data_IF_710040818798
#
_entry.id   IF_710040818798
#
_cell.length_a   1.000
_cell.length_b   1.000
_cell.length_c   1.000
_cell.angle_alpha   90.00
_cell.angle_beta   90.00
_cell.angle_gamma   90.00
#
_symmetry.space_group_name_H-M   'P 1'
#
loop_
_entity.id
_entity.type
_entity.pdbx_description
1 polymer ?
#
# COMPACT_ATOMS: atom_id res chain seq x y z
N UNK A 1 -18.58 6.29 7.93
CA UNK A 1 -18.00 4.80 8.64
C UNK A 1 -18.21 3.96 7.20
N UNK A 2 -17.68 3.35 6.68
CA UNK A 2 -17.56 2.38 5.66
C UNK A 2 -18.12 1.00 5.95
N UNK A 3 -20.03 1.09 6.48
CA UNK A 3 -20.39 -0.06 6.75
C UNK A 3 -20.88 -0.95 5.68
N UNK A 4 -21.04 -0.69 4.42
CA UNK A 4 -21.13 -1.57 3.38
C UNK A 4 -20.14 -2.72 2.56
N UNK A 5 -20.08 -3.73 2.39
CA UNK A 5 -18.78 -4.04 1.51
C UNK A 5 -19.88 -4.36 0.44
N UNK A 6 -19.64 -3.77 -1.13
CA UNK A 6 -20.40 -4.16 -2.21
C UNK A 6 -19.69 -5.59 -2.83
N UNK A 7 -20.65 -5.81 -4.01
CA UNK A 7 -19.85 -7.16 -4.64
C UNK A 7 -19.16 -7.02 -5.87
N UNK A 8 -18.06 -7.64 -5.63
CA UNK A 8 -16.66 -7.77 -6.45
C UNK A 8 -16.13 -8.63 -6.66
N UNK A 9 -16.22 -9.61 -8.14
CA UNK A 9 -15.70 -10.33 -8.40
C UNK A 9 -14.17 -10.86 -8.72
N UNK A 10 -13.89 -9.59 -8.75
CA UNK A 10 -12.18 -9.31 -9.12
C UNK A 10 -11.67 -9.38 -7.68
N UNK A 11 -11.98 -9.59 -6.43
CA UNK A 11 -11.27 -9.90 -5.10
C UNK A 11 -12.23 -10.65 -4.19
N UNK A 12 -12.86 -11.67 -5.02
CA UNK A 12 -13.84 -12.73 -4.45
C UNK A 12 -14.98 -12.52 -3.62
N UNK A 13 -15.16 -11.12 -3.94
CA UNK A 13 -16.49 -10.90 -2.83
C UNK A 13 -18.04 -11.15 -3.44
N UNK A 14 -18.36 -12.53 -3.86
CA UNK A 14 -19.56 -12.57 -4.41
C UNK A 14 -20.98 -11.77 -3.89
N UNK A 15 -21.29 -11.50 -3.00
CA UNK A 15 -22.24 -10.95 -2.10
C UNK A 15 -22.45 -9.66 -1.78
N UNK A 16 -23.07 -8.62 -1.42
CA UNK A 16 -23.05 -7.10 -1.06
C UNK A 16 -23.49 -7.45 0.45
N UNK A 17 -22.65 -7.13 1.18
CA UNK A 17 -22.58 -7.56 2.83
C UNK A 17 -22.59 -6.08 3.93
N UNK A 18 -23.68 -6.00 4.68
CA UNK A 18 -24.17 -5.05 5.55
C UNK A 18 -23.86 -5.48 6.89
N UNK A 19 -22.72 -4.67 7.57
CA UNK A 19 -21.98 -4.83 8.41
C UNK A 19 -22.77 -4.57 9.87
N UNK A 20 -24.26 -3.95 9.77
CA UNK A 20 -24.96 -3.53 10.74
C UNK A 20 -24.07 -2.45 12.01
N UNK A 21 -23.19 -1.77 11.75
CA UNK A 21 -22.44 -0.95 12.57
C UNK A 21 -21.64 -1.96 13.84
N UNK A 22 -21.09 -3.05 13.15
CA UNK A 22 -20.51 -3.92 13.79
C UNK A 22 -19.34 -3.48 13.45
N UNK A 23 -18.12 -3.59 15.13
CA UNK A 23 -16.88 -2.99 15.07
C UNK A 23 -16.06 -3.48 13.92
N UNK A 24 -15.48 -2.98 13.21
CA UNK A 24 -14.22 -3.43 12.12
C UNK A 24 -13.05 -4.23 13.23
N UNK A 25 -12.69 -5.36 12.52
CA UNK A 25 -11.41 -6.16 12.20
C UNK A 25 -10.41 -5.45 12.12
N UNK A 26 -9.35 -5.69 12.89
CA UNK A 26 -7.84 -4.55 12.29
C UNK A 26 -6.86 -6.14 12.15
N UNK A 27 -6.94 -6.07 10.47
CA UNK A 27 -5.80 -7.13 9.94
C UNK A 27 -4.20 -7.08 10.02
N UNK A 28 -3.82 -8.18 10.18
CA UNK A 28 -2.48 -7.97 10.42
C UNK A 28 -1.65 -8.88 9.19
N UNK A 29 -0.76 -8.41 8.63
CA UNK A 29 0.20 -8.64 7.93
C UNK A 29 1.53 -9.47 8.30
N UNK A 30 1.97 -10.54 8.45
CA UNK A 30 2.79 -10.82 9.13
C UNK A 30 3.78 -12.53 8.66
N UNK A 31 4.67 -12.27 8.37
CA UNK A 31 5.43 -13.54 7.70
C UNK A 31 6.49 -13.22 6.69
N UNK A 32 7.50 -13.59 6.96
CA UNK A 32 8.06 -12.68 5.37
C UNK A 32 9.06 -11.42 5.17
N UNK A 33 8.26 -10.33 6.16
CA UNK A 33 8.09 -9.27 5.63
C UNK A 33 9.45 -8.48 6.48
N UNK A 34 10.06 -7.36 5.70
CA UNK A 34 11.17 -6.59 5.88
C UNK A 34 10.91 -5.57 5.87
N UNK A 35 11.78 -4.60 6.37
CA UNK A 35 11.52 -2.91 6.33
C UNK A 35 12.01 -2.32 4.70
N UNK A 36 12.19 -2.80 3.33
CA UNK A 36 12.29 -2.56 2.71
C UNK A 36 11.40 -2.82 1.35
N UNK A 37 10.47 -3.55 2.23
CA UNK A 37 9.34 -3.67 1.47
C UNK A 37 7.90 -2.34 2.10
N UNK A 38 8.19 -1.90 2.80
CA UNK A 38 7.36 -0.90 3.30
C UNK A 38 6.64 0.08 2.32
N UNK A 39 7.16 0.09 1.52
CA UNK A 39 6.14 0.59 0.26
C UNK A 39 4.75 0.32 0.11
N UNK A 40 5.19 -1.14 -0.80
CA UNK A 40 4.31 -2.24 -0.79
C UNK A 40 3.34 -2.49 0.41
N UNK A 41 3.92 -2.64 1.30
CA UNK A 41 3.18 -3.02 2.45
C UNK A 41 1.81 -1.82 2.83
N UNK A 42 2.21 -0.62 2.63
CA UNK A 42 1.65 0.66 2.55
C UNK A 42 0.36 0.94 1.67
N UNK A 43 0.86 0.32 0.21
CA UNK A 43 0.37 0.57 -0.71
C UNK A 43 -0.79 -0.52 -0.60
N UNK A 44 -0.03 -1.47 -0.49
CA UNK A 44 -1.43 -2.59 -0.32
C UNK A 44 -2.88 -2.88 0.98
N UNK A 45 -1.79 -2.68 1.86
CA UNK A 45 -2.77 -2.74 3.28
C UNK A 45 -3.05 -1.66 4.11
N UNK A 46 -2.89 -0.44 3.54
CA UNK A 46 -3.32 0.91 3.87
C UNK A 46 -3.01 1.07 5.25
N UNK A 47 -3.87 2.14 6.36
CA UNK A 47 -3.34 2.59 7.19
C UNK A 47 -3.75 1.59 8.59
N UNK A 48 -4.87 1.03 8.53
CA UNK A 48 -5.68 0.43 9.67
C UNK A 48 -5.13 -1.17 9.68
N UNK A 49 -3.83 -1.30 10.04
CA UNK A 49 -3.00 -2.67 9.59
C UNK A 49 -1.84 -2.86 10.36
N UNK A 50 -1.74 -4.06 11.27
CA UNK A 50 -0.61 -4.60 11.89
C UNK A 50 0.58 -4.93 11.39
N UNK A 51 1.65 -4.10 11.13
CA UNK A 51 2.62 -4.85 9.91
C UNK A 51 3.50 -5.66 11.80
N UNK A 52 3.76 -7.03 11.11
CA UNK A 52 5.03 -7.99 11.97
C UNK A 52 6.03 -8.30 11.70
N UNK A 53 7.06 -7.88 12.20
CA UNK A 53 8.47 -8.16 11.66
C UNK A 53 9.12 -8.87 12.33
N UNK A 54 8.73 -10.13 12.67
CA UNK A 54 9.47 -11.34 13.27
C UNK A 54 11.14 -11.41 13.01
N UNK A 55 11.28 -12.13 11.79
CA UNK A 55 12.88 -12.37 11.46
C UNK A 55 13.23 -10.80 11.25
N UNK A 56 12.55 -9.66 10.45
CA UNK A 56 12.77 -8.29 10.04
C UNK A 56 13.20 -7.23 11.42
N UNK A 57 12.91 -8.25 12.40
CA UNK A 57 13.23 -7.00 13.42
C UNK A 57 14.26 -8.01 14.51
N UNK A 58 14.13 -8.75 14.61
CA UNK A 58 15.28 -9.96 15.51
C UNK A 58 16.49 -10.63 14.74
N UNK A 59 16.60 -10.65 13.48
CA UNK A 59 17.99 -10.91 12.54
C UNK A 59 18.30 -9.69 12.15
N UNK A 60 18.52 -8.53 12.47
CA UNK A 60 18.78 -7.27 12.77
C UNK A 60 20.46 -7.46 12.92
N UNK A 61 21.42 -7.30 12.33
CA UNK A 61 22.58 -7.48 12.40
C UNK A 61 23.33 -6.58 13.77
N UNK A 62 22.90 -5.55 14.05
CA UNK A 62 22.86 -4.96 15.15
C UNK A 62 22.16 -4.92 16.43
N UNK A 63 21.04 -5.91 16.51
CA UNK A 63 20.93 -6.77 17.26
C UNK A 63 19.26 -6.05 17.73
N UNK A 64 18.51 -6.79 18.56
CA UNK A 64 17.00 -6.62 18.54
C UNK A 64 16.50 -5.27 18.08
N UNK A 65 17.03 -3.90 18.88
CA UNK A 65 16.70 -2.83 19.38
C UNK A 65 16.43 -1.93 18.22
N UNK A 66 17.78 -2.56 17.40
CA UNK A 66 18.44 -1.66 16.00
C UNK A 66 17.51 -2.09 14.87
N UNK A 67 16.93 -3.57 14.94
CA UNK A 67 16.01 -3.82 14.10
C UNK A 67 14.58 -3.40 14.42
N UNK A 68 13.59 -2.89 15.44
CA UNK A 68 12.84 -2.26 15.81
C UNK A 68 12.78 -0.86 15.16
N UNK A 69 14.13 -0.29 15.38
CA UNK A 69 13.83 1.12 15.28
C UNK A 69 14.12 1.41 13.48
N UNK A 70 14.52 0.28 12.83
CA UNK A 70 14.72 0.44 11.45
C UNK A 70 13.37 -0.24 10.98
N UNK A 71 12.37 -0.51 11.36
CA UNK A 71 11.01 -1.38 10.99
C UNK A 71 10.43 0.12 10.80
N UNK A 72 10.56 1.40 12.40
CA UNK A 72 9.74 2.40 13.13
C UNK A 72 10.21 3.62 11.98
N UNK A 73 11.38 3.72 11.66
CA UNK A 73 11.67 4.62 10.39
C UNK A 73 11.12 4.49 9.66
N UNK A 74 11.18 3.23 8.88
CA UNK A 74 11.34 3.17 7.31
C UNK A 74 9.63 3.19 7.69
N UNK A 75 8.67 2.83 8.69
CA UNK A 75 7.15 3.00 8.32
C UNK A 75 6.67 4.60 8.42
N UNK A 76 7.65 5.46 9.26
CA UNK A 76 7.60 6.85 9.61
C UNK A 76 7.55 7.54 8.52
N UNK A 77 8.94 7.01 7.49
CA UNK A 77 9.30 8.14 6.60
C UNK A 77 8.22 7.69 5.17
N UNK A 78 7.92 6.70 4.89
CA UNK A 78 6.81 6.46 3.83
C UNK A 78 5.87 7.21 4.22
N UNK A 79 4.94 6.53 5.44
CA UNK A 79 3.96 7.57 5.52
C UNK A 79 4.16 9.36 5.58
N UNK A 80 5.44 9.70 5.57
CA UNK A 80 5.09 11.11 5.47
C UNK A 80 5.28 11.38 4.06
N UNK A 81 6.01 10.60 3.21
CA UNK A 81 6.23 10.99 2.13
C UNK A 81 4.70 10.56 1.65
N UNK A 82 3.93 10.12 1.68
CA UNK A 82 3.27 9.70 1.34
C UNK A 82 1.53 10.50 0.97
N UNK A 83 2.17 11.18 2.87
CA UNK A 83 1.09 12.43 3.41
C UNK A 83 1.22 13.35 2.29
N UNK A 84 2.83 13.69 2.02
CA UNK A 84 3.33 14.92 0.65
C UNK A 84 2.95 14.23 -0.67
N UNK A 85 2.11 13.62 -0.66
CA UNK A 85 2.10 12.95 -2.31
C UNK A 85 2.87 12.59 -3.05
N UNK A 86 3.29 12.46 -2.14
CA UNK A 86 4.96 11.39 -3.25
C UNK A 86 4.01 9.74 -3.60
N UNK A 87 5.20 9.96 -4.87
CA UNK A 87 4.49 8.38 -5.56
C UNK A 87 5.37 7.24 -4.73
N UNK A 88 5.27 6.85 -3.73
CA UNK A 88 5.19 5.65 -2.76
C UNK A 88 6.15 4.39 -3.62
N UNK A 89 4.75 4.40 -4.34
CA UNK A 89 5.26 2.75 -4.91
C UNK A 89 6.18 3.02 -6.11
N UNK A 90 6.37 4.05 -6.65
CA UNK A 90 8.06 3.59 -7.67
C UNK A 90 8.83 4.13 -7.11
N UNK A 91 8.85 5.20 -6.09
CA UNK A 91 10.22 6.38 -5.48
C UNK A 91 10.17 5.37 -4.15
N UNK A 92 9.63 4.57 -3.59
CA UNK A 92 9.79 3.78 -2.22
C UNK A 92 10.80 3.08 -1.83
N UNK A 93 11.60 2.47 -2.97
CA UNK A 93 13.04 2.10 -2.65
C UNK A 93 14.46 3.74 -2.33
N UNK A 94 14.10 4.41 -3.68
CA UNK A 94 14.98 6.10 -3.61
C UNK A 94 14.64 6.69 -2.16
N UNK A 95 12.84 6.73 -1.19
CA UNK A 95 12.96 7.18 -0.10
C UNK A 95 13.55 6.40 1.39
N UNK A 96 13.45 5.13 0.84
CA UNK A 96 14.07 4.37 2.26
C UNK A 96 15.50 4.72 2.15
N UNK A 97 16.24 4.78 0.75
CA UNK A 97 17.97 4.79 0.85
C UNK A 97 18.07 6.48 0.81
N UNK A 98 17.23 7.23 0.85
CA UNK A 98 17.37 8.47 1.32
C UNK A 98 17.90 8.46 2.93
N UNK A 99 16.61 8.08 3.66
CA UNK A 99 16.55 8.23 5.11
C UNK A 99 17.45 7.28 5.54
N UNK A 100 17.93 6.02 5.02
CA UNK A 100 19.11 5.29 5.12
C UNK A 100 20.37 6.01 5.38
N UNK A 101 20.83 7.17 5.16
CA UNK A 101 21.71 8.13 4.94
C UNK A 101 21.89 9.18 6.11
N UNK A 102 20.34 9.16 7.11
CA UNK A 102 20.58 9.83 8.31
C UNK A 102 20.08 8.85 9.57
N UNK A 103 19.83 7.70 9.04
CA UNK A 103 19.75 6.32 10.22
C UNK A 103 20.78 5.44 9.36
N UNK A 104 21.89 4.91 10.61
CA UNK A 104 23.21 3.70 10.45
C UNK A 104 21.84 2.28 10.36
N UNK A 105 20.95 2.25 11.74
CA UNK A 105 19.95 0.80 11.77
C UNK A 105 19.47 0.91 10.33
N UNK A 106 18.63 1.49 9.82
CA UNK A 106 18.08 1.61 8.47
C UNK A 106 18.92 1.28 7.38
N UNK A 107 19.93 1.67 7.12
CA UNK A 107 21.17 1.62 5.98
C UNK A 107 21.79 -0.17 6.70
N UNK A 108 21.71 0.00 7.50
CA UNK A 108 22.01 -1.70 8.03
C UNK A 108 20.87 -3.27 7.58
N UNK A 109 20.04 -2.77 7.70
CA UNK A 109 18.35 -3.64 8.10
C UNK A 109 18.32 -3.14 5.77
N UNK A 110 18.56 -2.45 5.28
CA UNK A 110 18.01 -2.40 4.10
C UNK A 110 19.49 -3.37 3.15
N UNK A 111 20.74 -2.99 3.78
CA UNK A 111 21.56 -3.76 3.24
C UNK A 111 21.69 -5.42 3.39
N UNK A 112 21.07 -5.52 4.84
CA UNK A 112 20.68 -7.34 5.17
C UNK A 112 19.36 -7.95 3.71
N UNK A 113 18.79 -7.27 3.73
CA UNK A 113 17.68 -7.81 3.00
C UNK A 113 17.22 -7.47 1.74
N UNK A 114 18.48 -6.45 1.12
CA UNK A 114 17.81 -5.90 -0.38
C UNK A 114 17.47 -6.56 -1.10
N UNK A 115 17.58 -7.76 -1.76
CA UNK A 115 17.43 -8.70 -2.64
C UNK A 115 16.21 -9.96 -2.22
N UNK A 116 15.97 -9.76 -1.10
CA UNK A 116 15.14 -11.12 -0.38
C UNK A 116 13.77 -10.68 -1.17
N UNK A 117 13.36 -11.49 -2.02
CA UNK A 117 11.63 -11.49 -2.61
C UNK A 117 11.55 -13.35 -2.46
N UNK A 118 9.92 -13.13 -2.09
CA UNK A 118 9.31 -14.38 -2.29
C UNK A 118 8.18 -14.12 -3.63
N UNK A 119 8.55 -15.09 -4.83
CA UNK A 119 8.01 -14.78 -6.20
C UNK A 119 7.93 -16.20 -6.64
N UNK A 120 6.77 -16.46 -5.96
CA UNK A 120 5.81 -17.59 -6.15
C UNK A 120 4.74 -17.51 -7.27
N UNK A 121 4.11 -18.43 -7.92
CA UNK A 121 2.75 -18.63 -8.49
C UNK A 121 1.75 -18.99 -7.63
N UNK A 122 0.89 -17.91 -7.20
CA UNK A 122 -0.01 -18.21 -6.26
C UNK A 122 -1.05 -19.17 -6.56
N UNK A 123 -2.31 -20.06 -5.51
CA UNK A 123 -2.71 -21.16 -5.87
C UNK A 123 -4.03 -21.09 -5.73
N UNK A 124 -4.00 -20.21 -4.84
CA UNK A 124 -5.47 -19.19 -4.80
C UNK A 124 -5.61 -17.83 -5.42
N UNK A 125 -5.67 -18.16 -6.80
CA UNK A 125 -6.51 -16.92 -8.14
C UNK A 125 -7.84 -16.75 -7.65
N UNK A 126 -8.40 -15.34 -8.61
CA UNK A 126 -9.78 -15.22 -9.02
C UNK A 126 -9.77 -16.32 -10.18
N UNK A 127 -10.83 -16.79 -10.35
CA UNK A 127 -11.14 -17.29 -11.84
C UNK A 127 -11.13 -16.12 -12.50
N UNK A 128 -10.43 -17.18 -14.07
CA UNK A 128 -10.00 -16.11 -15.29
C UNK A 128 -11.10 -15.73 -15.82
N UNK A 129 -12.91 -16.14 -15.65
CA UNK A 129 -13.76 -15.91 -16.16
C UNK A 129 -14.56 -14.60 -15.42
N UNK A 130 -14.28 -14.52 -14.20
CA UNK A 130 -14.73 -13.19 -13.41
C UNK A 130 -14.15 -11.90 -13.63
N UNK A 131 -12.75 -11.97 -14.00
CA UNK A 131 -11.47 -10.50 -14.48
C UNK A 131 -12.48 -10.24 -15.12
N UNK A 132 -12.53 -11.14 -16.58
CA UNK A 132 -13.51 -10.54 -18.14
C UNK A 132 -14.61 -9.75 -17.54
N UNK A 133 -15.28 -10.36 -16.57
CA UNK A 133 -17.11 -10.11 -16.53
C UNK A 133 -16.55 -8.56 -15.63
N UNK A 134 -15.59 -8.38 -14.26
CA UNK A 134 -15.72 -7.16 -14.35
C UNK A 134 -15.41 -6.33 -14.99
N UNK A 135 -13.97 -6.65 -16.24
CA UNK A 135 -13.69 -5.81 -17.20
C UNK A 135 -14.97 -5.27 -17.91
N UNK A 136 -16.01 -6.21 -18.25
CA UNK A 136 -17.43 -5.67 -18.83
C UNK A 136 -18.12 -5.28 -18.14
N UNK A 137 -18.02 -5.16 -16.90
CA UNK A 137 -19.41 -4.95 -16.01
C UNK A 137 -19.00 -3.21 -16.02
N UNK A 138 -17.81 -2.50 -15.42
CA UNK A 138 -17.10 -1.31 -15.21
C UNK A 138 -16.88 -0.47 -16.60
N UNK A 139 -16.57 -1.50 -17.68
CA UNK A 139 -16.85 -0.65 -19.06
C UNK A 139 -18.12 -0.04 -19.04
N UNK A 140 -19.15 -1.10 -19.00
CA UNK A 140 -20.89 -0.80 -18.69
C UNK A 140 -20.90 0.79 -18.05
N UNK A 141 -20.59 0.49 -16.76
CA UNK A 141 -20.63 1.27 -16.15
C UNK A 141 -20.36 2.89 -16.51
N UNK A 142 -18.83 3.10 -16.60
CA UNK A 142 -17.83 4.03 -17.03
C UNK A 142 -18.61 4.90 -18.44
N UNK A 143 -19.30 3.29 -19.39
CA UNK A 143 -19.91 4.33 -20.53
C UNK A 143 -21.43 4.98 -20.32
N UNK A 144 -22.06 4.06 -19.05
CA UNK A 144 -23.18 5.06 -18.55
C UNK A 144 -22.48 6.21 -17.69
N UNK A 145 -21.66 6.36 -16.76
CA UNK A 145 -21.12 7.39 -16.56
C UNK A 145 -20.65 8.36 -17.86
N UNK A 146 -20.07 7.64 -18.41
CA UNK A 146 -19.36 8.97 -19.73
C UNK A 146 -20.69 9.86 -20.32
N UNK A 147 -21.68 8.93 -20.59
CA UNK A 147 -22.75 9.09 -20.93
C UNK A 147 -23.86 10.29 -20.33
N UNK A 148 -23.27 10.36 -18.91
CA UNK A 148 -24.29 11.08 -18.37
C UNK A 148 -23.14 12.50 -17.63
N UNK A 149 -21.79 12.46 -18.09
CA UNK A 149 -21.22 13.58 -17.51
C UNK A 149 -21.04 14.58 -19.32
N UNK A 150 -21.10 13.68 -20.51
CA UNK A 150 -21.62 14.31 -21.22
C UNK A 150 -22.37 15.82 -21.35
N UNK A 151 -23.42 15.50 -20.53
CA UNK A 151 -24.56 16.94 -20.42
C UNK A 151 -23.96 17.78 -18.92
N UNK A 152 -23.32 17.67 -18.37
CA UNK A 152 -22.70 18.66 -17.42
C UNK A 152 -20.82 18.83 -17.31
N UNK A 153 -20.47 19.94 -17.96
CA UNK A 153 -19.06 20.83 -17.29
C UNK A 153 -19.10 21.91 -18.41
N UNK A 154 -19.72 22.56 -17.21
CA UNK A 154 -18.20 24.05 -18.06
C UNK A 154 -17.47 24.82 -16.72
N UNK A 155 -16.45 25.35 -17.63
CA UNK A 155 -14.76 25.24 -16.74
C UNK A 155 -14.82 26.01 -15.77
N UNK A 156 -14.14 25.65 -14.84
CA UNK A 156 -12.87 26.44 -14.24
C UNK A 156 -11.77 25.56 -13.24
N UNK A 157 -10.75 26.40 -13.54
CA UNK A 157 -9.25 25.74 -13.12
C UNK A 157 -8.91 26.17 -12.02
N UNK A 158 -8.35 24.94 -11.39
CA UNK A 158 -7.80 25.41 -10.19
C UNK A 158 -6.42 24.55 -9.85
N UNK A 159 -5.23 26.22 -9.86
CA UNK A 159 -3.66 25.57 -9.56
C UNK A 159 -3.36 24.38 -8.73
N UNK A 160 -2.60 23.23 -9.27
CA UNK A 160 -2.25 22.37 -8.72
C UNK A 160 -0.35 22.82 -7.81
N UNK A 161 -0.37 22.71 -6.49
CA UNK A 161 0.25 22.39 -5.50
C UNK A 161 1.39 21.92 -6.54
N UNK A 162 3.07 22.45 -6.15
CA UNK A 162 4.08 22.02 -7.00
C UNK A 162 4.50 20.29 -6.06
N UNK A 163 4.89 19.36 -6.63
CA UNK A 163 5.47 18.46 -6.06
C UNK A 163 6.47 19.05 -5.01
N UNK A 164 6.16 17.98 -3.56
CA UNK A 164 7.30 18.06 -2.44
C UNK A 164 8.21 17.40 -3.27
N UNK A 165 9.64 17.85 -3.18
CA UNK A 165 11.09 17.14 -3.41
C UNK A 165 11.32 15.83 -2.54
N UNK A 166 12.11 15.37 -2.62
CA UNK A 166 12.54 14.18 -1.71
C UNK A 166 13.98 14.47 -0.55
N UNK A 167 14.57 15.88 -1.50
CA UNK A 167 15.01 16.81 -0.30
C UNK A 167 14.62 17.95 0.61
N UNK A 168 13.39 17.55 0.19
CA UNK A 168 12.53 18.58 1.39
C UNK A 168 12.10 17.35 2.42
N UNK A 169 12.45 16.37 2.93
CA UNK A 169 11.82 15.80 3.87
C UNK A 169 13.08 15.22 4.72
#
# INVERSE_FOLDING_TARGET
LDLTTAHDFAFGLYFSQDWASLRKCVPVASGGINAGQMPFLLYYLGDDVILQFGGGTIGHPDGIAAGATANRVALETMLLARNCRMDTLNAGKSILEEASKHCDVLASALKTWKTTSFDYNSTDTPDDQLERAHARHVDRANEAATTMSAETVSTTGGTAAAPVSLSDL
#
